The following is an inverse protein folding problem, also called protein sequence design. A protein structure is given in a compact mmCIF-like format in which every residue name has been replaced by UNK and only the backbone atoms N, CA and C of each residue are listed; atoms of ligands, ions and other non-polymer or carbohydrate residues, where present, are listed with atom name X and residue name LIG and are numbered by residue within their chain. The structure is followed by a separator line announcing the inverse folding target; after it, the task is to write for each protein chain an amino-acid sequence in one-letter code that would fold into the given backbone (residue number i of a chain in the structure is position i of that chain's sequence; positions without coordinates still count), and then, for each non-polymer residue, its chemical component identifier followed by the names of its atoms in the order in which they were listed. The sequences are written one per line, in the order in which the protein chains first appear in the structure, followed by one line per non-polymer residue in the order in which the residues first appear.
data_IF_198975733460
#
_entry.id   IF_198975733460
#
_cell.length_a   1.000
_cell.length_b   1.000
_cell.length_c   1.000
_cell.angle_alpha   90.00
_cell.angle_beta   90.00
_cell.angle_gamma   90.00
#
_symmetry.space_group_name_H-M   'P 1'
#
loop_
_entity.id
_entity.type
_entity.pdbx_description
1 polymer ?
#
# COMPACT_ATOMS: atom_id res chain seq x y z
N UNK A 1 9.92 5.24 2.33
CA UNK A 1 8.65 5.16 3.27
C UNK A 1 9.27 5.90 4.73
N UNK A 2 10.09 5.01 5.35
CA UNK A 2 10.53 4.98 6.56
C UNK A 2 11.19 6.22 6.59
N UNK A 3 12.42 6.72 5.58
CA UNK A 3 12.88 7.78 5.33
C UNK A 3 11.81 9.48 5.35
N UNK A 4 11.14 9.28 4.92
CA UNK A 4 9.71 10.48 4.29
C UNK A 4 9.09 10.84 5.26
N UNK A 5 8.72 9.47 6.30
CA UNK A 5 7.82 9.75 7.41
C UNK A 5 9.01 10.75 8.68
N UNK A 6 10.19 10.63 8.59
CA UNK A 6 11.05 11.04 9.46
C UNK A 6 11.12 12.69 9.28
N UNK A 7 11.54 12.40 7.71
CA UNK A 7 11.51 14.08 7.05
C UNK A 7 10.27 14.91 7.45
N UNK A 8 8.85 14.04 6.92
CA UNK A 8 7.74 14.63 7.68
C UNK A 8 7.71 15.25 9.05
N UNK A 9 7.89 14.71 9.47
CA UNK A 9 7.77 14.62 11.40
C UNK A 9 8.75 15.97 11.60
N UNK A 10 9.86 16.16 10.98
CA UNK A 10 11.21 16.51 11.22
C UNK A 10 10.32 18.43 10.90
N UNK A 11 9.78 18.24 9.73
CA UNK A 11 9.51 19.33 9.11
C UNK A 11 8.36 19.92 9.86
N UNK A 12 7.72 19.03 10.30
CA UNK A 12 6.54 19.75 11.22
C UNK A 12 6.94 20.32 12.33
N UNK A 13 7.55 19.74 13.49
CA UNK A 13 8.51 19.70 14.63
C UNK A 13 8.96 21.51 14.23
N UNK A 14 9.82 21.25 13.47
CA UNK A 14 10.71 22.69 12.71
C UNK A 14 9.65 23.63 12.30
N UNK A 15 8.84 23.15 12.26
CA UNK A 15 7.87 24.73 11.85
C UNK A 15 6.84 25.00 12.90
N UNK A 16 6.83 24.11 13.57
CA UNK A 16 6.24 24.43 15.38
C UNK A 16 6.95 25.33 15.57
N UNK A 17 7.95 25.18 16.19
CA UNK A 17 9.16 25.54 16.51
C UNK A 17 9.84 26.88 15.85
N UNK A 18 9.82 27.07 14.56
CA UNK A 18 10.28 28.04 13.94
C UNK A 18 8.81 29.41 14.90
N UNK A 19 7.31 28.73 14.13
CA UNK A 19 6.28 29.73 14.59
C UNK A 19 6.79 30.63 15.83
N UNK A 20 6.64 29.53 16.50
CA UNK A 20 6.66 29.86 18.50
C UNK A 20 8.10 31.12 18.58
N UNK A 21 9.19 30.27 18.24
CA UNK A 21 10.55 31.51 18.08
C UNK A 21 10.09 32.62 18.11
N UNK A 22 9.41 32.80 16.24
CA UNK A 22 9.03 34.48 15.56
C UNK A 22 7.77 34.58 16.46
N UNK A 23 7.32 34.07 16.95
CA UNK A 23 6.26 35.14 17.86
C UNK A 23 6.79 35.48 19.13
N UNK A 24 7.64 34.68 19.88
CA UNK A 24 8.14 35.02 20.73
C UNK A 24 9.28 36.06 20.74
N UNK A 25 10.04 36.27 19.49
CA UNK A 25 10.99 37.18 19.02
C UNK A 25 10.07 38.82 18.87
N UNK A 26 8.40 38.34 18.49
CA UNK A 26 7.86 39.91 18.44
C UNK A 26 7.39 40.41 19.66
N UNK A 27 7.55 39.88 20.63
CA UNK A 27 6.91 40.54 22.12
C UNK A 27 7.67 41.14 22.69
N UNK A 28 7.46 42.48 23.42
CA UNK A 28 7.83 43.35 24.02
C UNK A 28 8.59 42.84 25.09
N UNK A 29 10.26 43.03 25.17
CA UNK A 29 10.95 42.46 26.22
C UNK A 29 10.75 42.95 27.78
N UNK A 30 9.95 44.12 27.66
CA UNK A 30 9.18 45.05 28.79
C UNK A 30 8.99 44.07 29.80
N UNK A 31 8.05 42.94 29.47
CA UNK A 31 7.34 42.56 30.29
C UNK A 31 8.18 40.98 30.81
N UNK A 32 7.81 40.16 32.03
CA UNK A 32 8.37 39.09 32.55
C UNK A 32 8.40 38.31 31.51
N UNK A 33 9.54 37.13 31.68
CA UNK A 33 9.44 36.11 30.58
C UNK A 33 8.17 35.14 30.61
N UNK A 34 7.72 34.84 31.84
CA UNK A 34 6.55 34.12 32.48
C UNK A 34 5.51 34.66 31.39
N UNK A 35 5.14 36.07 31.13
CA UNK A 35 3.46 36.34 30.83
C UNK A 35 3.94 36.74 29.25
N UNK A 36 5.25 36.63 29.04
CA UNK A 36 5.94 36.76 27.32
C UNK A 36 5.28 35.25 27.14
N UNK A 37 5.76 34.12 27.76
CA UNK A 37 5.69 33.04 27.47
C UNK A 37 3.94 32.60 27.14
N UNK A 38 2.91 32.80 28.29
CA UNK A 38 1.54 32.70 28.33
C UNK A 38 1.27 33.81 26.95
N UNK A 39 1.18 34.81 26.82
CA UNK A 39 0.73 35.38 25.27
C UNK A 39 1.31 34.63 24.01
N UNK A 40 2.32 34.01 23.77
CA UNK A 40 3.05 33.39 22.67
C UNK A 40 2.54 31.79 22.72
N UNK A 41 2.01 31.45 23.82
CA UNK A 41 1.21 30.24 23.59
C UNK A 41 -0.58 30.25 23.61
N UNK A 42 -0.54 31.02 23.66
CA UNK A 42 -2.17 31.98 23.84
C UNK A 42 -1.78 32.49 22.11
N UNK A 43 -1.32 32.93 20.91
CA UNK A 43 -1.50 33.45 20.19
C UNK A 43 -0.98 32.08 18.95
N UNK A 44 -0.46 31.50 19.48
CA UNK A 44 0.20 30.41 18.58
C UNK A 44 -0.42 29.17 18.81
N UNK A 45 -0.63 28.66 20.39
CA UNK A 45 -0.82 27.09 20.83
C UNK A 45 -1.96 26.62 19.68
N UNK A 46 -3.13 27.61 19.32
CA UNK A 46 -4.33 27.05 19.29
C UNK A 46 -3.73 26.42 17.68
N UNK A 47 -3.03 27.54 16.81
CA UNK A 47 -2.58 26.89 15.41
C UNK A 47 -1.85 25.78 15.48
N UNK A 48 -0.73 25.06 16.30
CA UNK A 48 0.27 24.46 16.51
C UNK A 48 -0.76 22.89 16.76
N UNK A 49 -1.64 23.24 18.02
CA UNK A 49 -2.92 22.14 17.84
C UNK A 49 -3.44 21.68 16.72
N UNK A 50 -4.02 23.02 16.02
CA UNK A 50 -4.89 22.39 15.12
C UNK A 50 -4.55 21.42 14.11
N UNK A 51 -3.15 22.16 13.93
CA UNK A 51 -2.51 21.21 12.60
C UNK A 51 -1.96 20.09 13.14
N UNK A 52 -1.18 19.51 14.17
CA UNK A 52 -0.57 18.29 14.62
C UNK A 52 -2.18 17.76 14.81
N UNK A 53 -2.97 18.00 15.67
CA UNK A 53 -4.49 17.19 15.43
C UNK A 53 -4.75 16.43 14.28
N UNK A 54 -5.16 17.41 13.45
CA UNK A 54 -5.89 17.08 12.23
C UNK A 54 -4.97 16.38 11.43
N UNK A 55 -2.97 16.36 11.67
CA UNK A 55 -2.33 15.56 11.24
C UNK A 55 -2.62 14.13 11.83
N UNK A 56 -2.62 13.79 13.05
CA UNK A 56 -2.39 12.50 13.87
C UNK A 56 -4.08 11.85 13.42
N UNK A 57 -5.15 12.62 13.32
CA UNK A 57 -6.33 11.68 12.61
C UNK A 57 -6.30 11.89 11.33
N UNK A 58 -5.84 12.31 10.75
CA UNK A 58 -5.60 12.03 9.32
C UNK A 58 -5.05 10.47 9.37
N UNK A 59 -3.90 10.30 9.90
CA UNK A 59 -2.87 9.48 9.78
C UNK A 59 -3.62 8.07 10.41
N UNK A 60 -4.34 8.30 11.48
CA UNK A 60 -5.35 7.35 12.34
C UNK A 60 -6.57 6.80 11.27
N UNK A 61 -7.14 7.73 10.58
CA UNK A 61 -8.11 7.35 9.62
C UNK A 61 -7.24 6.45 8.32
N UNK A 62 -5.56 7.07 7.96
CA UNK A 62 -5.10 5.74 7.26
C UNK A 62 -4.42 4.70 7.87
N UNK A 63 -5.11 4.40 9.32
CA UNK A 63 -4.39 3.11 9.75
C UNK A 63 -5.91 2.40 9.69
N UNK A 64 -7.10 2.40 9.18
CA UNK A 64 -8.16 2.00 9.37
C UNK A 64 -8.23 1.24 7.75
N UNK A 65 -6.40 1.36 6.81
CA UNK A 65 -6.82 0.91 5.88
C UNK A 65 -6.74 -0.82 5.55
N UNK A 66 -6.48 -1.62 4.75
CA UNK A 66 -6.88 -3.35 4.81
C UNK A 66 -5.70 -3.60 4.56
N UNK A 67 -4.78 -2.74 4.03
CA UNK A 67 -3.23 -3.46 3.62
C UNK A 67 -1.89 -2.83 4.99
N UNK A 68 -1.60 -3.90 5.35
CA UNK A 68 -1.19 -4.19 6.69
C UNK A 68 0.31 -3.50 6.88
N UNK A 69 1.07 -2.84 5.69
CA UNK A 69 2.06 -2.21 5.91
C UNK A 69 1.83 -0.81 5.76
N UNK A 70 0.55 -0.33 4.83
CA UNK A 70 0.58 0.93 4.90
C UNK A 70 -0.70 1.66 6.24
N UNK A 71 -1.01 -0.10 6.95
CA UNK A 71 -1.27 0.48 8.17
C UNK A 71 -1.10 0.84 9.31
N UNK A 72 0.45 -0.26 9.63
CA UNK A 72 1.49 0.03 10.28
C UNK A 72 2.08 1.18 10.38
N UNK A 73 2.50 1.71 8.88
CA UNK A 73 3.24 2.83 8.90
C UNK A 73 2.45 4.41 8.70
N UNK A 74 1.11 4.52 8.88
CA UNK A 74 0.35 5.28 9.16
C UNK A 74 0.10 5.54 10.91
N UNK A 75 -0.03 4.45 11.66
CA UNK A 75 -0.56 4.41 12.89
C UNK A 75 1.76 4.99 13.81
N UNK A 76 3.00 4.41 13.20
CA UNK A 76 4.05 4.98 13.27
C UNK A 76 3.66 6.23 12.75
N UNK A 77 3.84 7.24 12.55
CA UNK A 77 3.31 8.46 11.63
C UNK A 77 2.47 9.14 12.67
N UNK A 78 1.35 8.36 13.16
CA UNK A 78 0.61 9.38 13.99
C UNK A 78 1.11 9.17 15.73
N UNK A 79 1.81 8.54 15.96
CA UNK A 79 2.83 8.71 17.18
C UNK A 79 3.94 9.27 17.35
N UNK A 80 4.55 9.50 16.18
CA UNK A 80 5.82 10.47 15.86
C UNK A 80 5.25 12.22 16.24
N UNK A 81 4.51 12.15 15.34
CA UNK A 81 3.44 13.24 15.46
C UNK A 81 3.14 13.79 16.62
N UNK A 82 2.28 12.81 17.34
CA UNK A 82 1.88 13.34 18.63
C UNK A 82 2.92 13.63 19.69
N UNK A 83 4.25 12.39 19.14
CA UNK A 83 5.21 13.15 20.42
C UNK A 83 5.87 14.56 20.11
N UNK A 84 5.87 14.60 18.95
CA UNK A 84 6.52 16.13 18.29
C UNK A 84 5.66 17.33 18.93
N UNK A 85 4.22 16.75 18.85
CA UNK A 85 3.82 17.90 19.54
C UNK A 85 3.81 18.31 21.18
N UNK A 86 4.02 17.09 21.72
CA UNK A 86 4.17 16.60 23.41
C UNK A 86 5.40 17.50 23.71
N UNK A 87 6.42 17.20 22.75
CA UNK A 87 7.75 17.74 23.16
C UNK A 87 8.13 19.40 22.72
N UNK A 88 7.50 19.18 21.77
CA UNK A 88 7.05 21.00 21.21
C UNK A 88 6.68 21.91 22.75
N UNK A 89 5.73 21.75 23.24
CA UNK A 89 4.79 22.17 24.13
C UNK A 89 5.17 22.42 25.49
N UNK A 90 6.02 20.97 25.71
CA UNK A 90 6.15 20.57 27.08
C UNK A 90 8.28 20.84 27.07
N UNK A 91 8.87 20.54 26.26
CA UNK A 91 10.52 20.58 26.72
C UNK A 91 10.51 22.21 25.99
N UNK A 92 10.13 22.52 24.72
CA UNK A 92 10.65 23.60 23.86
C UNK A 92 10.04 25.01 24.14
N UNK A 93 9.16 25.01 24.80
CA UNK A 93 8.50 26.21 25.66
C UNK A 93 8.96 26.66 27.16
N UNK A 94 9.25 25.77 27.71
CA UNK A 94 10.84 25.82 29.14
C UNK A 94 11.58 26.72 28.90
N UNK A 95 12.44 25.77 27.69
CA UNK A 95 13.64 26.05 27.16
C UNK A 95 13.83 27.23 26.33
N UNK A 96 12.62 28.06 25.68
CA UNK A 96 12.60 29.29 25.26
C UNK A 96 12.26 30.24 26.47
N UNK A 97 11.68 29.78 27.56
CA UNK A 97 11.74 30.20 28.67
C UNK A 97 12.96 30.60 29.64
N UNK A 98 13.92 29.50 29.81
CA UNK A 98 14.85 29.73 30.18
C UNK A 98 15.87 30.44 29.74
N UNK A 99 16.06 30.17 28.27
CA UNK A 99 17.25 31.01 27.68
C UNK A 99 16.65 32.52 27.58
N UNK A 100 15.69 32.79 27.47
CA UNK A 100 15.20 34.26 27.77
C UNK A 100 15.81 35.24 29.29
N UNK A 101 16.09 34.51 30.12
CA UNK A 101 16.49 34.95 31.34
C UNK A 101 17.71 35.78 31.24
N UNK A 102 18.49 35.04 30.22
CA UNK A 102 19.91 35.14 29.48
C UNK A 102 20.05 36.10 29.04
N UNK A 103 19.14 35.85 27.63
CA UNK A 103 19.21 37.14 26.66
C UNK A 103 18.70 38.61 27.51
N UNK A 104 18.31 38.24 28.55
CA UNK A 104 18.22 39.99 29.61
C UNK A 104 19.20 40.88 29.77
N UNK A 105 20.57 40.32 29.64
CA UNK A 105 22.14 40.60 29.93
C UNK A 105 22.98 41.04 28.47
N UNK A 106 22.71 40.62 27.60
CA UNK A 106 23.40 40.85 26.45
C UNK A 106 22.23 41.92 25.05
N UNK A 107 22.17 43.18 25.20
CA UNK A 107 21.56 43.69 24.45
C UNK A 107 22.43 44.01 23.55
N UNK A 108 22.70 43.62 22.03
CA UNK A 108 23.68 43.97 21.33
C UNK A 108 23.32 43.69 19.50
N UNK A 109 21.90 43.12 19.32
CA UNK A 109 21.34 42.98 17.95
C UNK A 109 20.69 44.38 17.36
N UNK A 110 20.68 44.95 17.69
CA UNK A 110 20.23 46.54 17.34
C UNK A 110 19.74 46.83 15.90
N UNK A 111 20.70 46.49 15.05
CA UNK A 111 20.81 47.21 13.53
C UNK A 111 20.71 46.03 12.50
N UNK A 112 21.01 44.86 12.42
CA UNK A 112 20.84 44.18 11.62
C UNK A 112 19.68 43.46 11.55
N UNK A 113 19.15 43.03 12.78
CA UNK A 113 17.47 43.02 12.74
C UNK A 113 16.37 44.15 12.01
N UNK A 114 16.73 45.43 12.56
CA UNK A 114 16.30 46.29 12.11
C UNK A 114 16.21 46.96 10.65
N UNK A 115 16.96 46.33 9.54
CA UNK A 115 17.43 46.62 8.08
C UNK A 115 16.25 45.56 7.50
N UNK A 116 16.81 44.55 8.30
CA UNK A 116 15.89 43.01 7.47
C UNK A 116 13.96 43.01 7.71
N UNK A 117 14.08 43.58 9.17
CA UNK A 117 12.54 43.70 9.13
C UNK A 117 11.96 45.03 8.60
N UNK A 118 12.51 45.63 8.10
CA UNK A 118 12.24 46.82 7.04
C UNK A 118 11.60 46.70 5.73
N UNK A 119 12.68 46.41 5.00
CA UNK A 119 12.88 45.20 4.12
C UNK A 119 11.82 44.56 3.62
N UNK A 120 11.77 43.69 4.52
CA UNK A 120 10.69 42.17 5.06
C UNK A 120 9.27 43.07 4.79
N UNK A 121 8.93 43.83 5.69
CA UNK A 121 7.67 44.28 5.80
C UNK A 121 7.81 45.56 4.30
N UNK A 122 8.72 46.07 3.92
CA UNK A 122 8.33 46.98 2.49
C UNK A 122 8.00 45.59 1.14
N UNK A 123 8.67 44.22 1.07
CA UNK A 123 8.00 43.40 0.11
C UNK A 123 6.83 42.77 0.80
N UNK A 124 6.65 42.55 1.84
CA UNK A 124 5.19 42.01 2.31
C UNK A 124 4.12 43.17 2.18
N UNK A 125 4.56 44.39 2.13
CA UNK A 125 3.19 45.03 1.55
C UNK A 125 2.87 45.48 0.43
N UNK A 126 4.44 45.13 -0.49
CA UNK A 126 4.37 45.32 -2.32
C UNK A 126 3.32 43.78 -2.25
N UNK A 127 3.73 42.85 -2.22
CA UNK A 127 2.98 41.74 -2.03
C UNK A 127 1.50 41.74 -1.63
N UNK A 128 1.22 41.88 -0.27
CA UNK A 128 -0.30 42.49 -0.01
C UNK A 128 -0.85 43.08 -0.76
N UNK A 129 -0.69 44.39 -1.37
CA UNK A 129 -0.96 45.14 -2.49
C UNK A 129 -1.50 44.92 -3.43
N UNK A 130 -0.85 44.02 -4.30
CA UNK A 130 -0.18 43.38 -5.78
C UNK A 130 -1.63 41.92 -5.57
N UNK A 131 -1.85 41.05 -3.97
CA UNK A 131 -2.52 40.35 -4.03
C UNK A 131 -3.96 40.62 -3.57
N UNK A 132 -4.16 41.74 -3.11
CA UNK A 132 -5.23 42.29 -3.05
C UNK A 132 -5.85 43.42 -4.41
N UNK A 133 -5.45 43.59 -5.37
CA UNK A 133 -5.69 44.03 -6.74
C UNK A 133 -6.78 42.85 -7.13
N UNK A 134 -8.13 43.71 -7.25
CA UNK A 134 -9.02 42.91 -8.31
C UNK A 134 -8.62 41.83 -9.79
N UNK A 135 -7.64 43.03 -10.46
CA UNK A 135 -7.39 42.40 -11.50
C UNK A 135 -6.58 40.86 -11.54
N UNK A 136 -5.61 40.74 -10.28
CA UNK A 136 -4.58 39.96 -9.84
C UNK A 136 -5.42 38.91 -9.37
N UNK A 137 -6.56 38.85 -8.62
CA UNK A 137 -7.57 38.32 -7.71
C UNK A 137 -7.83 37.49 -8.74
N UNK A 138 -8.68 38.07 -10.36
CA UNK A 138 -9.21 37.44 -11.18
C UNK A 138 -8.21 36.41 -11.59
N UNK A 139 -7.20 36.95 -12.44
CA UNK A 139 -5.74 36.00 -13.29
C UNK A 139 -5.51 34.60 -12.15
N UNK A 140 -5.51 35.27 -11.12
CA UNK A 140 -5.41 33.85 -10.18
C UNK A 140 -6.70 33.13 -10.04
N UNK A 141 -7.86 33.73 -9.72
CA UNK A 141 -8.86 32.46 -10.43
C UNK A 141 -8.92 31.88 -11.48
N UNK A 142 -8.58 32.32 -12.78
CA UNK A 142 -8.56 31.94 -13.94
C UNK A 142 -7.29 31.14 -14.05
N UNK A 143 -6.05 31.27 -13.27
CA UNK A 143 -5.45 30.03 -13.41
C UNK A 143 -5.12 29.13 -12.39
N UNK A 144 -6.32 29.36 -11.19
CA UNK A 144 -6.94 27.97 -10.31
C UNK A 144 -7.54 27.23 -11.36
N UNK A 145 -8.42 27.57 -11.96
CA UNK A 145 -9.60 26.80 -12.74
C UNK A 145 -8.92 25.97 -13.45
N UNK A 146 -7.49 26.39 -14.67
CA UNK A 146 -6.78 26.07 -15.71
C UNK A 146 -6.08 24.90 -14.94
N UNK A 147 -5.66 25.13 -13.69
CA UNK A 147 -4.63 24.33 -12.93
C UNK A 147 -5.83 22.88 -12.43
N UNK A 148 -6.58 23.24 -11.72
CA UNK A 148 -7.15 22.40 -11.41
C UNK A 148 -8.11 21.08 -12.83
N UNK A 149 -8.26 21.83 -14.06
CA UNK A 149 -8.72 21.57 -15.25
C UNK A 149 -7.78 20.54 -15.52
N UNK A 150 -6.21 20.78 -15.77
CA UNK A 150 -5.27 20.06 -16.15
C UNK A 150 -5.08 18.82 -15.02
N UNK A 151 -4.91 19.14 -13.52
CA UNK A 151 -5.06 18.34 -12.71
C UNK A 151 -6.20 17.47 -12.67
N UNK A 152 -7.25 17.77 -13.19
CA UNK A 152 -8.07 16.70 -13.30
C UNK A 152 -7.87 15.58 -14.34
N UNK A 153 -7.42 16.36 -15.39
CA UNK A 153 -7.08 15.59 -16.45
C UNK A 153 -5.97 14.49 -16.46
N UNK A 154 -5.05 14.80 -15.77
CA UNK A 154 -4.21 14.09 -15.41
C UNK A 154 -4.56 13.20 -14.56
N UNK A 155 -5.30 13.36 -13.16
CA UNK A 155 -6.09 12.52 -12.20
C UNK A 155 -6.92 11.55 -13.08
N UNK A 156 -7.62 11.17 -14.21
CA UNK A 156 -8.15 10.63 -15.24
C UNK A 156 -7.46 10.19 -15.69
N UNK A 157 -5.89 10.39 -16.68
CA UNK A 157 -5.29 9.30 -17.35
C UNK A 157 -4.48 8.46 -16.55
N UNK A 158 -4.15 8.99 -15.41
CA UNK A 158 -3.66 7.87 -14.61
C UNK A 158 -4.27 6.27 -14.61
N UNK A 159 -3.45 5.32 -14.75
CA UNK A 159 -3.18 4.06 -15.04
C UNK A 159 -2.72 3.46 -13.81
N UNK A 160 -3.69 2.91 -12.96
CA UNK A 160 -3.45 2.87 -11.62
C UNK A 160 -2.42 1.02 -11.70
N UNK A 161 -1.01 0.95 -12.82
CA UNK A 161 -0.68 -0.02 -12.64
C UNK A 161 0.56 -0.46 -11.57
N UNK A 162 0.64 -1.35 -10.74
CA UNK A 162 2.05 -1.53 -10.43
C UNK A 162 2.84 -2.43 -10.88
N UNK A 163 3.87 -1.40 -11.60
CA UNK A 163 4.72 -2.33 -12.21
C UNK A 163 5.83 -2.79 -11.37
N UNK A 164 5.79 -3.73 -10.99
CA UNK A 164 7.05 -4.42 -9.94
C UNK A 164 8.54 -4.01 -10.80
N UNK A 165 8.70 -3.57 -11.52
CA UNK A 165 10.16 -3.08 -11.87
C UNK A 165 10.26 -1.34 -11.27
N UNK A 166 9.36 -1.02 -10.95
CA UNK A 166 9.41 0.26 -9.88
C UNK A 166 9.79 0.49 -8.10
N UNK A 167 9.03 -1.08 -8.27
CA UNK A 167 9.42 -1.29 -7.03
C UNK A 167 11.33 -1.85 -6.50
N UNK A 168 11.77 -2.58 -7.79
CA UNK A 168 13.18 -3.09 -7.39
C UNK A 168 14.11 -2.04 -7.28
N UNK A 169 14.84 -1.83 -6.61
CA UNK A 169 16.09 -1.14 -6.77
C UNK A 169 16.53 -1.20 -8.45
N UNK A 170 16.65 -0.02 -8.70
CA UNK A 170 17.37 0.09 -10.34
C UNK A 170 18.74 -0.73 -10.69
N UNK A 171 19.38 -1.06 -9.49
CA UNK A 171 20.90 -1.45 -9.67
C UNK A 171 20.55 -3.13 -9.40
N UNK A 172 19.58 -3.71 -9.64
CA UNK A 172 19.70 -5.36 -8.80
C UNK A 172 19.95 -5.93 -9.77
N UNK A 173 20.00 -6.96 -9.81
CA UNK A 173 20.80 -8.31 -11.07
C UNK A 173 19.10 -8.54 -11.24
N UNK A 174 18.27 -8.76 -10.40
CA UNK A 174 16.93 -9.74 -10.72
C UNK A 174 16.41 -8.46 -11.65
N UNK A 175 16.81 -7.44 -12.27
CA UNK A 175 15.51 -6.75 -12.97
C UNK A 175 15.72 -7.15 -14.22
N UNK A 176 16.54 -7.73 -14.94
CA UNK A 176 16.37 -8.27 -16.15
C UNK A 176 15.92 -9.59 -15.90
N UNK A 177 15.60 -10.77 -15.75
CA UNK A 177 15.13 -11.95 -15.51
C UNK A 177 13.69 -11.16 -15.12
N UNK A 178 13.23 -10.01 -14.23
CA UNK A 178 11.97 -9.97 -13.98
C UNK A 178 11.22 -9.34 -15.37
N UNK A 179 12.32 -8.15 -15.96
CA UNK A 179 11.56 -8.01 -17.12
C UNK A 179 11.12 -8.61 -18.10
N UNK A 180 11.99 -10.01 -18.46
CA UNK A 180 11.45 -11.32 -18.93
C UNK A 180 10.15 -11.86 -18.79
N UNK A 181 9.93 -12.40 -17.37
CA UNK A 181 8.70 -13.01 -16.77
C UNK A 181 7.78 -12.06 -17.07
N UNK A 182 7.73 -10.83 -17.16
CA UNK A 182 6.72 -9.70 -17.17
C UNK A 182 6.02 -9.69 -18.67
N UNK A 183 7.18 -9.56 -19.47
CA UNK A 183 6.78 -9.03 -20.85
C UNK A 183 6.67 -10.34 -21.65
N UNK A 184 7.56 -11.58 -21.06
CA UNK A 184 7.19 -12.30 -22.11
C UNK A 184 6.28 -13.54 -21.40
N UNK A 185 6.78 -14.26 -20.20
CA UNK A 185 6.24 -15.62 -19.53
C UNK A 185 4.51 -15.29 -19.05
N UNK A 186 4.20 -13.92 -18.50
CA UNK A 186 2.88 -13.70 -18.10
C UNK A 186 2.20 -13.21 -19.39
N UNK A 187 2.14 -12.78 -19.90
CA UNK A 187 1.51 -11.99 -21.31
C UNK A 187 1.36 -13.38 -21.85
N UNK A 188 1.96 -14.34 -21.99
CA UNK A 188 1.83 -15.59 -22.55
C UNK A 188 1.08 -17.04 -21.78
N UNK A 189 1.45 -17.18 -20.93
CA UNK A 189 0.89 -18.28 -19.61
C UNK A 189 0.99 -17.87 -18.20
N UNK A 190 0.03 -17.25 -17.25
CA UNK A 190 -0.54 -17.39 -15.91
C UNK A 190 -1.11 -18.75 -15.85
N UNK A 191 -0.87 -19.11 -15.01
CA UNK A 191 -1.44 -20.73 -14.50
C UNK A 191 -2.80 -20.56 -13.52
N UNK A 192 -3.71 -20.62 -13.73
CA UNK A 192 -4.71 -20.23 -12.39
C UNK A 192 -5.55 -21.49 -12.11
N UNK A 193 -5.11 -21.68 -10.96
CA UNK A 193 -5.71 -22.77 -9.86
C UNK A 193 -6.99 -22.88 -9.26
N UNK A 194 -8.19 -23.60 -9.92
CA UNK A 194 -9.28 -23.82 -9.21
C UNK A 194 -9.18 -24.76 -8.32
N UNK A 195 -9.92 -24.39 -6.82
CA UNK A 195 -10.09 -25.41 -6.03
C UNK A 195 -11.18 -24.79 -5.18
N UNK A 196 -12.36 -26.45 -6.16
CA UNK A 196 -13.49 -26.88 -5.02
C UNK A 196 -13.93 -27.06 -4.00
N UNK A 197 -14.23 -26.14 -3.07
CA UNK A 197 -14.38 -26.76 -1.62
C UNK A 197 -15.45 -27.92 -0.85
N UNK A 198 -16.34 -27.79 -1.99
CA UNK A 198 -17.63 -28.87 -1.47
C UNK A 198 -17.22 -29.92 -2.65
N UNK A 199 -16.81 -31.51 -1.85
CA UNK A 199 -16.37 -32.63 -2.75
C UNK A 199 -17.25 -33.07 -3.71
N UNK A 200 -17.33 -33.18 -5.07
CA UNK A 200 -18.24 -33.81 -5.73
C UNK A 200 -18.19 -35.53 -5.82
N UNK A 201 -18.94 -36.03 -5.76
CA UNK A 201 -19.27 -37.82 -5.98
C UNK A 201 -19.03 -37.93 -7.37
N UNK A 202 -18.19 -38.65 -7.69
CA UNK A 202 -17.67 -38.73 -9.11
C UNK A 202 -17.85 -40.17 -9.44
N UNK A 203 -18.91 -40.70 -8.81
CA UNK A 203 -19.69 -41.98 -8.78
C UNK A 203 -20.58 -41.63 -9.81
N UNK A 204 -21.38 -40.73 -9.53
CA UNK A 204 -22.92 -40.38 -10.12
C UNK A 204 -22.28 -39.75 -11.66
N UNK A 205 -22.64 -40.08 -12.60
CA UNK A 205 -22.65 -39.55 -13.84
C UNK A 205 -23.04 -38.03 -14.18
N UNK A 206 -24.16 -38.07 -13.26
CA UNK A 206 -24.92 -36.20 -13.17
C UNK A 206 -24.46 -35.56 -12.87
N UNK A 207 -23.46 -35.76 -11.73
CA UNK A 207 -22.80 -34.73 -11.00
C UNK A 207 -21.06 -34.69 -11.96
N UNK A 208 -20.87 -35.69 -11.93
CA UNK A 208 -19.52 -35.87 -12.78
C UNK A 208 -20.00 -35.16 -14.29
N UNK A 209 -21.45 -35.17 -15.16
CA UNK A 209 -21.35 -33.99 -16.24
C UNK A 209 -21.55 -32.73 -15.86
N UNK A 210 -21.79 -32.25 -14.48
CA UNK A 210 -22.08 -30.80 -14.05
C UNK A 210 -20.38 -30.77 -14.02
N UNK A 211 -19.69 -31.38 -13.21
CA UNK A 211 -18.09 -30.92 -12.91
C UNK A 211 -17.50 -30.53 -14.82
N UNK A 212 -17.62 -31.72 -15.84
CA UNK A 212 -17.35 -31.70 -17.06
C UNK A 212 -18.26 -30.09 -17.47
N UNK A 213 -19.02 -29.79 -17.21
CA UNK A 213 -19.61 -28.83 -18.44
C UNK A 213 -18.84 -27.31 -17.05
N UNK A 214 -18.59 -27.67 -16.12
CA UNK A 214 -18.05 -26.40 -15.70
C UNK A 214 -16.68 -26.41 -15.86
N UNK A 215 -15.69 -27.06 -16.13
CA UNK A 215 -14.54 -27.04 -16.35
C UNK A 215 -14.13 -26.48 -18.08
N UNK A 216 -15.50 -27.29 -18.80
CA UNK A 216 -15.79 -26.48 -20.61
C UNK A 216 -15.72 -24.94 -20.19
N UNK A 217 -16.69 -24.36 -19.24
CA UNK A 217 -16.75 -23.42 -19.37
C UNK A 217 -15.79 -22.48 -18.95
N UNK A 218 -14.58 -22.48 -18.02
CA UNK A 218 -13.65 -22.09 -17.91
C UNK A 218 -12.59 -22.36 -19.32
N UNK A 219 -12.66 -23.64 -20.33
CA UNK A 219 -11.73 -23.78 -21.73
C UNK A 219 -12.46 -22.74 -22.32
N UNK A 220 -13.90 -22.53 -22.87
CA UNK A 220 -14.33 -21.81 -23.92
C UNK A 220 -14.41 -20.34 -24.03
N UNK A 221 -13.65 -19.74 -22.42
CA UNK A 221 -13.54 -18.77 -22.10
C UNK A 221 -12.59 -18.17 -23.31
N UNK A 222 -12.31 -16.72 -23.88
CA UNK A 222 -11.68 -16.13 -24.73
C UNK A 222 -10.37 -15.70 -24.72
N UNK A 223 -10.07 -16.07 -23.07
CA UNK A 223 -8.55 -15.94 -22.76
C UNK A 223 -8.05 -16.73 -22.50
N UNK A 224 -8.70 -18.38 -22.33
CA UNK A 224 -8.23 -19.39 -22.23
C UNK A 224 -7.57 -20.50 -23.64
N UNK A 225 -6.21 -20.79 -23.67
CA UNK A 225 -6.08 -21.57 -24.75
C UNK A 225 -6.46 -22.65 -24.83
N UNK A 226 -8.14 -23.03 -24.14
CA UNK A 226 -8.57 -24.60 -24.44
C UNK A 226 -7.92 -25.53 -23.81
N UNK A 227 -9.03 -26.64 -23.94
CA UNK A 227 -9.22 -27.83 -23.62
C UNK A 227 -7.08 -28.74 -23.15
N UNK A 228 -6.33 -28.38 -24.63
CA UNK A 228 -5.49 -29.07 -24.53
C UNK A 228 -4.18 -27.88 -23.35
N UNK A 229 -4.83 -27.05 -23.17
CA UNK A 229 -3.62 -26.52 -21.99
C UNK A 229 -4.35 -26.44 -20.59
N UNK A 230 -5.90 -27.78 -20.28
CA UNK A 230 -6.09 -27.87 -18.97
C UNK A 230 -5.91 -28.95 -18.10
N UNK A 231 -5.03 -28.81 -17.49
CA UNK A 231 -4.58 -30.05 -16.03
C UNK A 231 -5.46 -30.01 -15.27
N UNK A 232 -6.11 -31.43 -15.40
CA UNK A 232 -7.41 -32.00 -15.34
C UNK A 232 -7.41 -33.61 -14.70
N UNK A 233 -6.74 -33.66 -13.57
CA UNK A 233 -6.40 -34.80 -13.22
C UNK A 233 -7.22 -35.44 -13.10
N UNK A 234 -8.91 -35.45 -13.20
CA UNK A 234 -10.11 -36.37 -13.01
C UNK A 234 -10.33 -37.03 -14.60
N UNK A 235 -10.03 -36.59 -16.10
CA UNK A 235 -9.87 -36.78 -17.08
C UNK A 235 -9.07 -37.76 -17.20
N UNK A 236 -7.42 -37.69 -16.67
CA UNK A 236 -6.64 -38.58 -16.75
C UNK A 236 -7.14 -39.74 -15.83
N UNK A 237 -7.42 -39.54 -14.91
CA UNK A 237 -8.04 -40.88 -13.90
C UNK A 237 -9.13 -41.55 -14.77
N UNK A 238 -9.93 -41.23 -15.71
CA UNK A 238 -10.98 -41.81 -16.05
C UNK A 238 -10.41 -42.55 -17.37
N UNK A 239 -9.16 -42.06 -17.77
CA UNK A 239 -8.92 -42.99 -19.21
C UNK A 239 -7.89 -44.04 -18.05
N UNK A 240 -7.38 -43.74 -17.14
CA UNK A 240 -6.53 -44.80 -16.75
C UNK A 240 -7.53 -45.80 -16.20
N UNK A 241 -8.41 -45.54 -15.56
CA UNK A 241 -9.60 -46.62 -14.88
C UNK A 241 -10.39 -47.55 -16.12
N UNK A 242 -10.37 -46.83 -17.27
CA UNK A 242 -10.99 -47.74 -18.49
C UNK A 242 -9.96 -48.56 -19.38
N UNK A 243 -8.65 -48.08 -19.07
CA UNK A 243 -7.37 -48.92 -19.66
C UNK A 243 -7.51 -48.67 -21.06
N UNK A 244 -7.72 -46.71 -21.59
CA UNK A 244 -7.32 -46.51 -22.75
C UNK A 244 -5.44 -45.96 -23.13
N UNK A 245 -4.69 -46.17 -21.38
CA UNK A 245 -3.50 -45.40 -21.61
C UNK A 245 -2.39 -46.74 -20.72
N UNK A 246 -2.91 -47.96 -21.09
CA UNK A 246 -2.38 -48.79 -19.98
C UNK A 246 -0.52 -49.14 -20.82
N UNK A 247 -0.24 -48.37 -21.95
CA UNK A 247 1.60 -48.49 -22.00
C UNK A 247 2.24 -47.00 -21.41
N UNK A 248 1.71 -46.40 -21.14
CA UNK A 248 2.55 -45.35 -20.92
C UNK A 248 2.30 -45.04 -19.01
N UNK A 249 1.43 -45.79 -18.03
CA UNK A 249 1.44 -45.76 -17.12
C UNK A 249 1.90 -46.82 -16.27
N UNK A 250 1.97 -48.07 -16.65
CA UNK A 250 2.93 -49.21 -16.22
C UNK A 250 3.85 -49.54 -16.39
N UNK A 251 4.83 -48.24 -16.45
CA UNK A 251 6.13 -48.35 -16.32
C UNK A 251 6.76 -48.19 -15.18
N UNK A 252 5.78 -48.25 -13.92
CA UNK A 252 6.52 -47.92 -12.28
C UNK A 252 5.81 -48.69 -10.99
N UNK A 253 4.59 -49.46 -11.83
CA UNK A 253 4.01 -49.96 -11.14
C UNK A 253 4.31 -52.03 -11.19
N UNK A 254 4.41 -52.98 -9.79
CA UNK A 254 4.27 -54.45 -10.50
C UNK A 254 2.42 -54.56 -10.33
N UNK A 255 2.00 -55.33 -11.04
CA UNK A 255 0.93 -55.63 -12.09
C UNK A 255 -0.31 -56.40 -10.20
N UNK A 256 -0.86 -55.39 -10.33
CA UNK A 256 -2.13 -56.35 -9.40
C UNK A 256 -3.78 -56.15 -10.63
N UNK A 257 -3.53 -57.23 -10.84
CA UNK A 257 -4.76 -57.63 -11.91
C UNK A 257 -6.15 -57.26 -11.52
N UNK A 258 -6.60 -56.17 -11.83
CA UNK A 258 -7.86 -55.63 -11.69
C UNK A 258 -8.86 -56.61 -12.29
N UNK A 259 -10.35 -56.72 -11.63
CA UNK A 259 -10.76 -57.48 -12.78
C UNK A 259 -12.15 -56.71 -13.90
N UNK A 260 -12.34 -57.02 -14.90
CA UNK A 260 -12.94 -55.82 -15.66
C UNK A 260 -14.19 -55.46 -14.61
N UNK A 261 -14.09 -54.67 -14.37
CA UNK A 261 -15.49 -53.93 -13.77
C UNK A 261 -16.14 -52.69 -14.53
N UNK A 262 -17.37 -52.69 -14.32
CA UNK A 262 -18.61 -52.15 -15.46
C UNK A 262 -18.98 -50.83 -14.79
N UNK A 263 -18.52 -50.56 -13.67
CA UNK A 263 -18.91 -49.23 -12.78
C UNK A 263 -17.54 -48.61 -12.54
N UNK A 264 -17.27 -47.03 -12.94
CA UNK A 264 -17.11 -46.24 -12.26
C UNK A 264 -16.77 -45.84 -10.83
N UNK A 265 -15.30 -46.15 -10.86
CA UNK A 265 -14.92 -45.81 -8.92
C UNK A 265 -13.30 -45.34 -8.73
N UNK A 266 -13.36 -45.50 -7.15
CA UNK A 266 -12.26 -44.78 -6.55
C UNK A 266 -10.82 -45.79 -6.39
N UNK A 267 -11.20 -47.30 -6.71
CA UNK A 267 -10.67 -48.03 -6.09
C UNK A 267 -9.16 -48.28 -6.93
N UNK A 268 -9.23 -47.72 -8.14
CA UNK A 268 -7.43 -47.56 -8.55
C UNK A 268 -6.61 -46.30 -8.39
N UNK A 269 -7.87 -45.56 -7.32
CA UNK A 269 -7.24 -44.20 -7.56
C UNK A 269 -6.03 -44.29 -6.64
N UNK A 270 -5.63 -45.02 -5.77
CA UNK A 270 -4.55 -45.10 -5.36
C UNK A 270 -3.10 -45.37 -5.96
N UNK A 271 -3.38 -46.40 -6.57
CA UNK A 271 -2.54 -46.59 -8.31
C UNK A 271 -1.80 -45.92 -8.93
N UNK A 272 -3.52 -44.61 -9.28
CA UNK A 272 -2.73 -43.24 -9.84
C UNK A 272 -2.69 -42.32 -9.09
N UNK A 273 -2.45 -42.19 -7.79
CA UNK A 273 -1.97 -41.23 -7.85
C UNK A 273 -0.52 -41.73 -6.70
N UNK A 274 -0.11 -42.65 -6.69
CA UNK A 274 1.39 -42.92 -6.77
C UNK A 274 1.70 -42.92 -7.81
N UNK A 275 1.23 -42.49 -9.00
CA UNK A 275 2.42 -41.68 -9.58
C UNK A 275 2.78 -40.70 -9.36
N UNK A 276 4.27 -40.22 -9.75
CA UNK A 276 5.09 -39.19 -9.28
C UNK A 276 4.44 -38.19 -9.88
N UNK A 277 3.99 -37.83 -11.19
CA UNK A 277 2.70 -37.01 -11.91
C UNK A 277 1.78 -36.84 -10.96
N UNK A 278 1.13 -37.24 -10.20
CA UNK A 278 -0.06 -36.93 -9.33
C UNK A 278 -0.24 -36.99 -8.10
N UNK A 279 1.06 -37.53 -8.15
CA UNK A 279 1.44 -37.49 -6.31
C UNK A 279 0.99 -36.45 -5.53
N UNK A 280 0.97 -34.88 -6.05
CA UNK A 280 0.93 -33.65 -5.89
C UNK A 280 -0.73 -33.24 -5.66
N UNK A 281 -1.32 -34.01 -6.53
CA UNK A 281 -3.08 -34.09 -6.28
C UNK A 281 -3.35 -34.08 -4.74
N UNK A 282 -2.99 -35.79 -4.46
CA UNK A 282 -3.02 -36.02 -2.57
C UNK A 282 -3.64 -35.39 -1.71
N UNK A 283 -2.56 -34.26 -1.51
CA UNK A 283 -2.80 -33.29 -0.94
C UNK A 283 -3.75 -32.01 -1.04
N UNK A 284 -4.99 -32.69 -2.17
CA UNK A 284 -5.95 -31.44 -2.27
C UNK A 284 -7.02 -32.42 -1.99
N UNK A 285 -7.28 -33.59 -2.28
CA UNK A 285 -8.24 -34.47 -2.59
C UNK A 285 -9.00 -35.08 -0.71
N UNK A 286 -9.98 -34.97 -0.68
CA UNK A 286 -10.46 -34.96 0.98
C UNK A 286 -10.98 -37.16 0.50
N UNK A 287 -10.16 -37.79 0.98
CA UNK A 287 -10.06 -39.08 0.47
C UNK A 287 -10.93 -39.89 1.84
N UNK A 288 -12.04 -40.31 1.93
CA UNK A 288 -12.72 -41.65 2.84
C UNK A 288 -11.95 -42.88 2.72
N UNK A 289 -11.03 -43.04 3.33
CA UNK A 289 -10.51 -44.30 3.44
C UNK A 289 -11.28 -45.65 4.02
N UNK A 290 -12.40 -45.17 4.46
CA UNK A 290 -13.15 -46.72 4.34
C UNK A 290 -14.28 -47.08 3.59
N UNK A 291 -14.23 -46.32 2.33
CA UNK A 291 -14.65 -46.75 0.83
C UNK A 291 -14.20 -46.74 -0.27
N UNK A 292 -12.51 -46.32 -0.14
CA UNK A 292 -11.18 -46.50 -1.29
C UNK A 292 -10.76 -48.07 -1.08
#
# INVERSE_FOLDING_TARGET
SQFEEFASSIVAGVNDSFLTTHAWLRQPLRQPAAVRLGKVLEEVGPSITTTTLTNVVTFLIGWLTPTEEISIFCFGSAMALGFAYIYTVIIFCPILYYCSLEESKDAYEGCFRRKGKRFFRAVLRGYSCVLADRRTAIVLFIGTIVYWYFGIMGTISITAKLDTEKILPKDTPIHRPNRLVENIVWAEYYPVTIIVNNPVDVRDEDHLNEVNAFVAEFENLPTCRGSNFTMFWLRDYIDYYWGVGVNDFDFYFDGDEYPDEKEFGFKKLAGFLGNPLYKHHKAFLKLDYNQT
#
